data_IF_605337215030
#
_entry.id   IF_605337215030
#
_cell.length_a   1.000
_cell.length_b   1.000
_cell.length_c   1.000
_cell.angle_alpha   90.00
_cell.angle_beta   90.00
_cell.angle_gamma   90.00
#
_symmetry.space_group_name_H-M   'P 1'
#
loop_
_entity.id
_entity.type
_entity.pdbx_description
1 polymer ?
#
# COMPACT_ATOMS: atom_id res chain seq x y z
N UNK A 1 -8.41 -3.23 2.57
CA UNK A 1 -9.69 -2.53 2.19
C UNK A 1 -9.83 -1.10 2.17
N UNK A 2 -9.75 -0.95 3.57
CA UNK A 2 -10.34 0.50 3.84
C UNK A 2 -9.30 1.93 3.60
N UNK A 3 -7.78 1.42 3.44
CA UNK A 3 -6.94 2.58 3.11
C UNK A 3 -7.52 2.74 1.35
N UNK A 4 -7.68 1.58 0.87
CA UNK A 4 -7.95 1.89 -0.83
C UNK A 4 -9.08 2.88 -1.05
N UNK A 5 -10.63 2.36 -0.14
CA UNK A 5 -11.51 3.13 -0.53
C UNK A 5 -11.62 4.41 -0.21
N UNK A 6 -10.69 4.82 0.78
CA UNK A 6 -10.21 6.35 1.49
C UNK A 6 -9.67 7.18 0.46
N UNK A 7 -8.82 6.32 -0.36
CA UNK A 7 -7.93 7.48 -1.18
C UNK A 7 -9.03 7.68 -2.29
N UNK A 8 -9.68 6.70 -2.75
CA UNK A 8 -10.67 6.45 -3.81
C UNK A 8 -11.72 7.62 -3.47
N UNK A 9 -12.14 7.86 -2.44
CA UNK A 9 -13.14 8.99 -2.00
C UNK A 9 -12.68 9.94 -1.90
N UNK A 10 -11.13 9.89 -1.47
CA UNK A 10 -10.47 11.33 -1.93
C UNK A 10 -10.30 11.97 -3.31
N UNK A 11 -9.93 11.51 -4.20
CA UNK A 11 -10.09 11.69 -5.36
C UNK A 11 -11.22 12.23 -6.10
N UNK A 12 -12.45 11.37 -5.98
CA UNK A 12 -13.69 12.12 -5.97
C UNK A 12 -14.34 13.17 -5.24
N UNK A 13 -13.97 13.34 -4.27
CA UNK A 13 -15.20 14.47 -3.74
C UNK A 13 -14.59 16.01 -3.57
N UNK A 14 -15.78 16.66 -3.67
CA UNK A 14 -15.72 18.25 -3.91
C UNK A 14 -15.51 18.40 -2.57
N UNK A 15 -16.53 17.42 -1.60
CA UNK A 15 -16.55 18.05 -0.42
C UNK A 15 -15.40 17.64 1.03
N UNK A 16 -15.17 19.04 1.13
CA UNK A 16 -14.05 19.25 2.49
C UNK A 16 -13.65 18.26 3.62
N UNK A 17 -14.98 18.48 4.10
CA UNK A 17 -14.98 17.23 5.70
C UNK A 17 -14.98 15.87 5.03
N UNK A 18 -15.36 15.66 4.24
CA UNK A 18 -15.36 14.34 3.93
C UNK A 18 -14.28 13.89 3.34
N UNK A 19 -13.62 14.31 2.53
CA UNK A 19 -12.17 14.01 2.37
C UNK A 19 -11.31 14.22 3.37
N UNK A 20 -11.45 15.23 4.70
CA UNK A 20 -10.66 15.24 6.02
C UNK A 20 -10.59 13.86 6.50
N UNK A 21 -12.19 13.24 6.32
CA UNK A 21 -12.10 12.28 7.34
C UNK A 21 -11.95 10.99 6.98
N UNK A 22 -11.83 10.85 5.18
CA UNK A 22 -11.32 9.88 4.68
C UNK A 22 -9.64 9.31 4.60
N UNK A 23 -8.83 10.49 4.83
CA UNK A 23 -7.68 10.74 4.90
C UNK A 23 -7.10 10.77 6.45
N UNK A 24 -7.99 10.66 7.73
CA UNK A 24 -7.41 10.46 8.76
C UNK A 24 -7.89 9.08 8.84
N UNK A 25 -8.77 8.28 8.60
CA UNK A 25 -8.93 6.77 8.58
C UNK A 25 -7.47 5.89 7.68
N UNK A 26 -7.25 7.16 6.20
CA UNK A 26 -6.27 6.65 5.89
C UNK A 26 -4.92 6.42 6.38
N UNK A 27 -4.79 7.37 7.42
CA UNK A 27 -3.48 7.89 8.14
C UNK A 27 -3.74 6.55 8.94
N UNK A 28 -4.56 6.79 10.13
CA UNK A 28 -4.81 5.74 11.14
C UNK A 28 -4.54 4.04 10.32
N UNK A 29 -5.27 3.60 9.34
CA UNK A 29 -4.76 2.29 8.77
C UNK A 29 -3.64 2.10 8.55
N UNK A 30 -2.57 3.30 7.91
CA UNK A 30 -1.71 3.54 7.07
C UNK A 30 -0.25 3.10 8.31
N UNK A 31 -0.61 3.86 9.37
CA UNK A 31 -0.02 3.72 10.89
C UNK A 31 -0.27 2.10 11.38
N UNK A 32 -0.85 1.81 11.42
CA UNK A 32 -1.08 0.25 11.87
C UNK A 32 -0.67 -0.61 11.52
N UNK A 33 -1.00 -0.44 9.63
CA UNK A 33 -0.11 -1.10 8.61
C UNK A 33 1.31 -1.46 8.95
N UNK A 34 2.29 -0.50 9.14
CA UNK A 34 3.68 -0.19 9.09
C UNK A 34 4.12 -0.63 10.43
N UNK A 35 3.18 -0.49 11.72
CA UNK A 35 3.82 -0.75 13.23
C UNK A 35 3.79 -2.66 13.00
N UNK A 36 2.58 -3.06 12.47
CA UNK A 36 2.19 -4.72 12.10
C UNK A 36 3.46 -5.41 11.37
N UNK A 37 4.25 -4.47 10.11
CA UNK A 37 5.02 -4.66 9.28
C UNK A 37 6.47 -5.13 10.10
N UNK A 38 6.57 -3.63 10.84
CA UNK A 38 7.90 -3.81 11.50
C UNK A 38 7.87 -4.63 12.88
N UNK A 39 6.78 -5.28 13.03
CA UNK A 39 6.46 -6.36 13.94
C UNK A 39 6.90 -7.89 13.49
N UNK A 40 6.42 -7.45 12.67
CA UNK A 40 6.21 -9.07 11.88
C UNK A 40 8.03 -8.99 11.15
N UNK A 41 8.68 -8.43 10.68
CA UNK A 41 10.10 -8.26 10.34
C UNK A 41 10.93 -8.95 11.90
N UNK A 42 10.29 -8.18 13.03
CA UNK A 42 11.37 -8.39 13.89
C UNK A 42 10.67 -9.50 14.94
N UNK A 43 9.68 -10.45 14.85
CA UNK A 43 9.38 -12.00 15.13
C UNK A 43 9.50 -12.70 14.42
N UNK A 44 9.92 -12.80 12.64
CA UNK A 44 10.24 -13.33 12.14
C UNK A 44 11.41 -13.75 11.49
N UNK A 45 12.47 -12.73 11.27
CA UNK A 45 13.52 -12.57 11.29
C UNK A 45 14.76 -12.96 12.14
N UNK A 46 15.68 -13.93 12.05
CA UNK A 46 16.63 -14.15 12.76
C UNK A 46 17.76 -13.39 13.20
N UNK A 47 18.03 -12.62 14.13
CA UNK A 47 19.25 -11.61 14.55
C UNK A 47 20.24 -11.46 13.98
N UNK A 48 20.61 -12.70 13.63
CA UNK A 48 21.96 -12.86 12.68
C UNK A 48 21.78 -12.47 11.29
N UNK A 49 20.26 -12.21 10.51
CA UNK A 49 19.61 -12.01 9.20
C UNK A 49 19.17 -10.47 9.59
N UNK A 50 18.67 -10.06 10.88
CA UNK A 50 17.56 -8.99 10.74
C UNK A 50 18.34 -7.62 10.13
N UNK A 51 19.62 -7.57 10.23
CA UNK A 51 20.47 -6.39 9.26
C UNK A 51 19.91 -6.87 8.18
N UNK A 52 20.34 -7.42 7.70
CA UNK A 52 20.40 -7.84 5.86
C UNK A 52 19.06 -7.33 5.54
N UNK A 53 17.99 -8.46 6.51
CA UNK A 53 16.32 -7.84 6.15
C UNK A 53 15.99 -6.41 5.92
N UNK A 54 16.32 -5.86 6.90
CA UNK A 54 16.22 -3.92 7.15
C UNK A 54 17.06 -3.39 5.92
N UNK A 55 18.23 -4.23 5.77
CA UNK A 55 18.81 -3.22 4.60
C UNK A 55 18.28 -3.39 3.15
N UNK A 56 17.59 -4.59 2.65
CA UNK A 56 17.02 -4.71 1.76
C UNK A 56 15.78 -3.71 1.56
N UNK A 57 14.69 -3.91 2.75
CA UNK A 57 14.14 -2.86 2.92
C UNK A 57 14.32 -1.37 2.91
N UNK A 58 15.28 -0.88 3.64
CA UNK A 58 15.85 0.47 3.22
C UNK A 58 16.20 0.59 1.97
N UNK A 59 16.79 -0.25 0.86
CA UNK A 59 16.58 0.05 -0.42
C UNK A 59 15.39 0.36 -1.16
N UNK A 60 14.47 -0.61 -1.09
CA UNK A 60 12.77 -0.46 -1.18
C UNK A 60 12.22 1.15 -0.95
N UNK A 61 12.78 1.54 0.09
CA UNK A 61 12.52 2.54 0.64
C UNK A 61 12.85 3.86 -0.18
N UNK A 62 14.33 3.99 -0.48
CA UNK A 62 15.32 4.56 -0.93
C UNK A 62 14.53 4.21 -2.31
N UNK A 63 14.23 3.40 -2.94
CA UNK A 63 13.81 3.65 -4.36
C UNK A 63 12.15 4.30 -4.82
N UNK A 64 11.51 4.85 -3.21
CA UNK A 64 10.13 5.24 -3.18
C UNK A 64 9.90 6.56 -4.00
N UNK A 65 11.12 7.54 -4.01
CA UNK A 65 11.12 8.62 -4.85
C UNK A 65 11.19 8.34 -6.36
N UNK A 66 11.44 7.18 -6.72
CA UNK A 66 11.43 7.20 -8.52
C UNK A 66 10.03 6.89 -8.91
N UNK A 67 9.19 6.30 -7.83
CA UNK A 67 7.99 6.14 -7.96
C UNK A 67 6.77 7.32 -7.41
N UNK A 68 7.28 8.17 -6.75
CA UNK A 68 6.73 9.29 -6.62
C UNK A 68 7.10 10.33 -7.72
N UNK A 69 8.03 10.42 -8.39
CA UNK A 69 8.50 10.95 -9.52
C UNK A 69 7.76 10.62 -10.62
N UNK A 70 7.26 9.34 -11.01
CA UNK A 70 6.39 8.92 -12.17
C UNK A 70 5.27 9.04 -11.77
N UNK A 71 4.82 8.82 -10.47
CA UNK A 71 3.11 9.37 -10.17
C UNK A 71 2.94 11.29 -10.64
N UNK A 72 3.91 12.00 -10.31
CA UNK A 72 4.07 13.72 -10.31
C UNK A 72 3.76 13.61 -11.81
N UNK A 73 4.38 13.38 -12.66
CA UNK A 73 4.21 13.45 -13.79
C UNK A 73 2.95 12.77 -14.76
N UNK A 74 2.79 11.70 -14.43
CA UNK A 74 0.79 11.07 -14.59
C UNK A 74 0.15 12.20 -13.83
N UNK A 75 0.70 12.51 -12.99
CA UNK A 75 -0.30 13.60 -12.63
C UNK A 75 -0.92 15.63 -13.03
N UNK A 76 0.72 15.26 -13.50
CA UNK A 76 0.79 16.70 -14.62
C UNK A 76 0.08 16.75 -15.54
N UNK A 77 -0.26 15.12 -16.21
CA UNK A 77 -0.38 14.91 -17.53
C UNK A 77 -1.86 15.08 -17.44
N UNK A 78 -2.79 14.04 -16.62
CA UNK A 78 -4.07 13.60 -16.81
C UNK A 78 -4.71 14.13 -15.06
N UNK A 79 -4.09 15.44 -14.85
CA UNK A 79 -4.11 15.76 -13.64
C UNK A 79 -4.36 15.23 -12.08
N UNK A 80 -3.94 15.59 -10.52
CA UNK A 80 -3.84 14.82 -9.71
C UNK A 80 -4.81 14.09 -9.03
N UNK A 81 -6.39 14.10 -9.32
CA UNK A 81 -7.59 13.71 -8.97
C UNK A 81 -7.16 11.88 -9.78
N UNK A 82 -7.31 12.02 -10.84
CA UNK A 82 -6.96 10.74 -12.02
C UNK A 82 -6.25 9.98 -11.31
N UNK A 83 -4.85 10.74 -11.19
CA UNK A 83 -3.40 9.98 -11.16
C UNK A 83 -3.61 9.32 -9.52
N UNK A 84 -3.99 9.80 -8.61
CA UNK A 84 -4.56 9.46 -7.41
C UNK A 84 -4.99 8.10 -7.53
N UNK A 85 -6.63 8.47 -7.69
CA UNK A 85 -7.46 7.36 -8.23
C UNK A 85 -7.08 5.84 -8.51
N UNK A 86 -6.56 6.50 -10.07
CA UNK A 86 -5.63 5.42 -10.86
C UNK A 86 -4.74 4.23 -10.21
N UNK A 87 -3.89 4.91 -9.20
CA UNK A 87 -3.13 4.46 -8.46
C UNK A 87 -3.90 3.39 -7.21
N UNK A 88 -4.76 4.25 -6.83
CA UNK A 88 -5.64 3.40 -5.84
C UNK A 88 -6.38 2.47 -6.32
N UNK A 89 -6.53 2.19 -7.44
CA UNK A 89 -7.33 1.37 -8.93
C UNK A 89 -6.43 -0.19 -8.66
N UNK A 90 -5.20 0.62 -9.19
CA UNK A 90 -4.75 0.15 -9.41
C UNK A 90 -3.85 -0.89 -7.88
N UNK A 91 -3.60 -0.22 -6.87
CA UNK A 91 -2.76 -1.06 -5.87
C UNK A 91 -4.47 -2.02 -5.48
N UNK A 92 -5.58 -1.16 -5.46
CA UNK A 92 -6.73 -2.53 -5.08
C UNK A 92 -6.57 -4.24 -5.95
N UNK A 93 -6.60 -3.85 -7.04
CA UNK A 93 -6.43 -5.29 -8.22
C UNK A 93 -5.52 -5.81 -7.60
N UNK A 94 -3.81 -5.30 -7.45
CA UNK A 94 -2.83 -5.98 -6.67
C UNK A 94 -3.28 -6.46 -5.72
N UNK A 95 -3.42 -6.28 -5.27
CA UNK A 95 -3.47 -6.92 -3.61
C UNK A 95 -5.21 -7.90 -3.50
N UNK A 96 -5.84 -7.51 -4.41
CA UNK A 96 -6.65 -8.51 -4.79
C UNK A 96 -6.24 -9.91 -5.03
N UNK A 97 -5.88 -9.75 -6.23
CA UNK A 97 -4.70 -10.71 -7.18
C UNK A 97 -3.92 -11.43 -6.01
N UNK A 98 -3.43 -10.58 -5.14
CA UNK A 98 -1.99 -11.02 -4.34
C UNK A 98 -3.18 -12.07 -3.21
N UNK A 99 -4.10 -11.99 -3.50
CA UNK A 99 -5.05 -12.80 -2.17
C UNK A 99 -5.63 -13.48 -2.44
N UNK A 100 -5.70 -13.57 -3.84
CA UNK A 100 -6.47 -14.93 -4.68
C UNK A 100 -5.54 -15.63 -4.75
N UNK A 101 -4.09 -15.29 -5.27
CA UNK A 101 -2.88 -16.11 -5.45
C UNK A 101 -2.94 -17.27 -3.97
N UNK A 102 -2.60 -16.26 -3.28
CA UNK A 102 -2.77 -16.72 -1.53
C UNK A 102 -3.82 -17.56 -1.17
N UNK A 103 -5.00 -17.06 -1.33
CA UNK A 103 -5.85 -18.12 -1.21
C UNK A 103 -6.00 -19.21 -1.95
N UNK A 104 -5.18 -19.47 -3.09
CA UNK A 104 -4.88 -20.72 -4.57
C UNK A 104 -4.31 -21.62 -3.66
N UNK A 105 -3.18 -20.74 -3.82
CA UNK A 105 -1.84 -21.75 -2.91
C UNK A 105 -2.46 -22.55 -1.44
N UNK A 106 -2.90 -21.78 -0.54
CA UNK A 106 -3.37 -22.53 0.47
C UNK A 106 -4.31 -23.37 0.28
N UNK A 107 -5.37 -23.04 -0.77
CA UNK A 107 -6.38 -24.19 -1.10
C UNK A 107 -5.75 -25.85 -1.79
N UNK A 108 -4.58 -25.29 -2.26
CA UNK A 108 -3.68 -26.54 -3.14
C UNK A 108 -3.42 -26.82 -1.76
N UNK A 109 -2.24 -26.84 -1.08
CA UNK A 109 -2.09 -27.24 0.45
C UNK A 109 -2.88 -27.67 1.22
N UNK A 110 -4.02 -27.75 1.16
CA UNK A 110 -5.11 -28.85 2.31
C UNK A 110 -5.89 -29.52 1.37
N UNK A 111 -4.91 -29.58 -0.03
CA UNK A 111 -5.76 -30.83 -0.55
C UNK A 111 -4.57 -32.29 -0.76
N UNK A 112 -3.36 -32.16 -0.33
CA UNK A 112 -2.49 -33.27 -0.20
C UNK A 112 -2.38 -33.17 1.51
#
# INVERSE_FOLDING_TARGET
FGLVFAVLGFGLSSVFPLTAVLAGLAGLASAAYMTVNMTVIQVSVPDDLRGRVLSVRFLVIGLSPLGMLAMGAVAEAIGPQWAVAGLAAAGAALFALVQLFARAARARAARQ
#
